data_IF_868035509105
#
_entry.id   IF_868035509105
#
_cell.length_a   1.000
_cell.length_b   1.000
_cell.length_c   1.000
_cell.angle_alpha   90.00
_cell.angle_beta   90.00
_cell.angle_gamma   90.00
#
_symmetry.space_group_name_H-M   'P 1'
#
loop_
_entity.id
_entity.type
_entity.pdbx_description
1 polymer ?
#
# COMPACT_ATOMS: atom_id res chain seq x y z
N UNK A 1 -7.03 13.95 3.71
CA UNK A 1 -7.06 13.21 2.93
C UNK A 1 -7.17 11.95 3.65
N UNK A 2 -7.61 11.45 4.11
CA UNK A 2 -7.93 10.07 4.71
C UNK A 2 -7.56 8.48 4.15
N UNK A 3 -6.32 7.99 4.31
CA UNK A 3 -5.65 6.69 3.45
C UNK A 3 -5.95 5.60 4.63
N UNK A 4 -6.34 4.42 4.01
CA UNK A 4 -6.55 3.35 4.58
C UNK A 4 -6.27 1.81 4.16
N UNK A 5 -4.91 1.56 4.29
CA UNK A 5 -4.77 0.58 3.73
C UNK A 5 -4.76 -1.16 3.22
N UNK A 6 -5.05 -1.50 4.75
CA UNK A 6 -5.91 -2.84 4.72
C UNK A 6 -6.89 -2.79 6.14
N UNK A 7 -7.53 -3.82 6.57
CA UNK A 7 -8.74 -4.49 7.99
C UNK A 7 -7.78 -5.69 8.42
N UNK A 8 -6.60 -5.26 8.69
CA UNK A 8 -5.99 -6.51 9.37
C UNK A 8 -6.70 -7.16 11.06
N UNK A 9 -5.96 -8.19 11.45
CA UNK A 9 -6.29 -9.22 12.55
C UNK A 9 -5.78 -8.46 13.81
N UNK A 10 -5.25 -7.03 13.62
CA UNK A 10 -4.50 -6.61 15.14
C UNK A 10 -5.65 -5.98 15.62
N UNK A 11 -5.37 -6.13 16.85
CA UNK A 11 -6.12 -5.23 18.13
C UNK A 11 -7.49 -6.02 18.50
N UNK A 12 -7.69 -7.16 17.68
CA UNK A 12 -8.80 -8.19 18.34
C UNK A 12 -9.25 -8.06 19.66
N UNK A 13 -8.19 -8.47 20.82
CA UNK A 13 -8.48 -8.52 21.69
C UNK A 13 -9.57 -7.20 22.68
N UNK A 14 -9.41 -6.24 21.73
CA UNK A 14 -10.35 -4.83 22.33
C UNK A 14 -10.99 -4.55 21.56
N UNK A 15 -11.09 -4.63 20.20
CA UNK A 15 -11.80 -4.41 19.30
C UNK A 15 -13.27 -5.48 18.67
N UNK A 16 -12.96 -6.97 19.39
CA UNK A 16 -13.81 -8.02 18.91
C UNK A 16 -13.30 -8.41 17.29
N UNK A 17 -13.52 -7.90 16.86
CA UNK A 17 -13.68 -8.50 15.37
C UNK A 17 -13.44 -7.72 14.92
N UNK A 18 -12.83 -7.99 13.25
CA UNK A 18 -12.61 -7.16 11.72
C UNK A 18 -13.71 -5.91 11.61
N UNK A 19 -15.03 -5.72 12.15
CA UNK A 19 -15.78 -4.68 11.70
C UNK A 19 -15.22 -4.40 12.68
N UNK A 20 -15.29 -4.52 14.11
CA UNK A 20 -14.54 -3.40 15.43
C UNK A 20 -12.98 -3.26 14.70
N UNK A 21 -12.04 -3.73 14.04
CA UNK A 21 -11.43 -2.76 13.54
C UNK A 21 -11.90 -1.95 12.17
N UNK A 22 -12.63 -2.27 11.16
CA UNK A 22 -13.20 -1.03 10.47
C UNK A 22 -13.56 -0.12 10.82
N UNK A 23 -14.59 -0.13 11.78
CA UNK A 23 -15.05 0.91 12.26
C UNK A 23 -14.07 1.94 13.26
N UNK A 24 -13.19 1.34 14.01
CA UNK A 24 -12.35 2.20 14.86
C UNK A 24 -11.36 3.00 13.54
N UNK A 25 -10.47 2.33 12.51
CA UNK A 25 -10.39 3.05 11.30
C UNK A 25 -10.90 3.99 10.21
N UNK A 26 -12.01 3.75 10.27
CA UNK A 26 -13.22 4.75 9.64
C UNK A 26 -13.65 5.64 10.28
N UNK A 27 -12.97 5.84 11.69
CA UNK A 27 -13.56 7.32 12.66
C UNK A 27 -12.33 8.61 11.97
N UNK A 28 -11.63 8.31 11.80
CA UNK A 28 -10.28 9.00 11.51
C UNK A 28 -11.49 10.17 10.59
N UNK A 29 -12.43 9.29 9.55
CA UNK A 29 -13.09 10.42 8.43
C UNK A 29 -14.05 11.77 9.73
N UNK A 30 -14.42 11.27 10.56
CA UNK A 30 -14.83 12.14 11.66
C UNK A 30 -13.97 14.11 11.25
N UNK A 31 -13.10 13.15 11.78
CA UNK A 31 -11.70 14.49 11.82
C UNK A 31 -11.20 14.98 10.27
N UNK A 32 -11.97 14.42 8.92
CA UNK A 32 -11.91 14.88 7.87
C UNK A 32 -12.11 16.20 7.55
N UNK A 33 -11.34 17.31 6.95
CA UNK A 33 -12.11 18.33 6.70
C UNK A 33 -13.31 18.32 5.36
N UNK A 34 -13.74 19.06 5.16
CA UNK A 34 -15.24 19.02 4.23
C UNK A 34 -14.90 19.09 2.80
N UNK A 35 -13.87 19.39 2.28
CA UNK A 35 -12.80 19.10 1.18
C UNK A 35 -11.69 18.58 1.26
N UNK A 36 -11.84 17.19 2.20
CA UNK A 36 -11.39 16.40 1.77
C UNK A 36 -11.51 14.68 1.29
N UNK A 37 -10.70 13.84 1.15
CA UNK A 37 -10.75 12.98 0.47
C UNK A 37 -10.40 11.64 1.05
N UNK A 38 -11.30 10.61 0.56
CA UNK A 38 -10.93 9.26 1.03
C UNK A 38 -10.36 8.34 0.40
N UNK A 39 -9.08 7.38 0.62
CA UNK A 39 -8.70 6.51 -0.10
C UNK A 39 -8.56 5.26 0.13
N UNK A 40 -9.11 4.50 -0.37
CA UNK A 40 -9.09 3.01 0.45
C UNK A 40 -8.82 1.63 -0.20
N UNK A 41 -8.47 0.50 0.04
CA UNK A 41 -8.00 -0.49 -1.16
C UNK A 41 -9.26 -0.84 -1.05
N UNK A 42 -9.68 -1.42 -2.20
CA UNK A 42 -10.85 -2.10 -2.62
C UNK A 42 -10.67 -3.24 -2.76
N UNK A 43 -9.96 -4.38 -2.46
CA UNK A 43 -9.47 -5.61 -2.48
C UNK A 43 -9.17 -5.80 -0.84
N UNK A 44 -9.85 -5.69 0.00
CA UNK A 44 -9.74 -6.13 1.72
C UNK A 44 -11.36 -5.89 1.25
N UNK A 45 -11.80 -7.08 1.90
CA UNK A 45 -13.34 -7.20 2.10
C UNK A 45 -14.21 -6.39 2.72
N UNK A 46 -13.34 -5.89 3.77
CA UNK A 46 -14.48 -5.12 4.77
C UNK A 46 -14.00 -3.45 4.12
N UNK A 47 -12.96 -2.73 3.55
CA UNK A 47 -12.89 -1.54 3.01
C UNK A 47 -13.74 -1.13 1.78
N UNK A 48 -14.05 -2.42 0.54
CA UNK A 48 -14.77 -2.74 0.21
C UNK A 48 -16.26 -1.88 0.05
N UNK A 49 -16.64 -2.42 1.21
CA UNK A 49 -18.24 -1.85 2.02
C UNK A 49 -18.48 -0.86 2.13
N UNK A 50 -17.30 0.01 2.17
CA UNK A 50 -17.21 1.83 2.94
C UNK A 50 -18.11 2.42 1.62
N UNK A 51 -19.39 3.23 1.90
CA UNK A 51 -19.73 4.03 0.55
C UNK A 51 -19.24 5.47 0.71
N UNK A 52 -18.43 5.82 1.93
CA UNK A 52 -17.88 7.05 1.99
C UNK A 52 -18.61 7.81 3.26
N UNK A 53 -18.21 9.30 3.44
CA UNK A 53 -18.85 9.80 4.71
C UNK A 53 -18.92 11.63 4.13
N UNK A 54 -20.09 11.93 4.50
CA UNK A 54 -20.93 13.10 4.69
C UNK A 54 -20.61 13.33 2.92
N UNK A 55 -21.18 12.41 1.63
CA UNK A 55 -21.06 12.57 0.68
C UNK A 55 -19.66 12.85 -0.15
N UNK A 56 -18.63 12.47 0.44
CA UNK A 56 -17.21 12.09 0.07
C UNK A 56 -17.15 10.35 -0.76
N UNK A 57 -16.91 10.62 -1.83
CA UNK A 57 -16.73 8.89 -1.82
C UNK A 57 -15.26 8.77 -2.11
N UNK A 58 -15.40 7.45 -1.78
CA UNK A 58 -13.94 6.79 -1.59
C UNK A 58 -13.27 6.64 -3.17
N UNK A 59 -11.82 7.34 -3.28
CA UNK A 59 -11.39 6.53 -4.45
C UNK A 59 -10.42 5.08 -4.02
N UNK A 60 -10.63 4.11 -4.65
CA UNK A 60 -10.44 2.84 -4.45
C UNK A 60 -9.02 2.36 -5.35
N UNK A 61 -8.32 1.73 -4.51
CA UNK A 61 -7.25 1.31 -5.30
C UNK A 61 -7.09 -0.24 -4.98
N UNK A 62 -6.44 -1.09 -5.60
CA UNK A 62 -6.32 -1.99 -6.00
C UNK A 62 -5.31 -2.88 -6.67
N UNK A 63 -5.57 -4.52 -7.18
CA UNK A 63 -4.87 -5.15 -7.98
C UNK A 63 -5.97 -5.36 -9.29
N UNK A 64 -7.20 -5.31 -8.93
CA UNK A 64 -8.59 -5.55 -9.63
C UNK A 64 -8.44 -4.12 -10.83
N UNK A 65 -8.43 -4.62 -12.20
CA UNK A 65 -8.59 -3.85 -12.80
C UNK A 65 -9.58 -2.66 -13.30
N UNK A 66 -11.16 -2.90 -12.47
CA UNK A 66 -11.99 -2.15 -11.59
C UNK A 66 -12.25 -1.11 -11.05
N UNK A 67 -10.61 -0.93 -10.68
CA UNK A 67 -11.06 0.10 -8.99
C UNK A 67 -10.08 1.21 -10.22
N UNK A 68 -10.37 2.63 -9.29
CA UNK A 68 -9.75 3.70 -9.61
C UNK A 68 -8.02 3.72 -9.86
N UNK A 69 -7.19 3.22 -8.99
CA UNK A 69 -6.74 2.97 -9.19
C UNK A 69 -5.67 1.67 -9.02
N UNK A 70 -4.85 0.68 -10.40
CA UNK A 70 -4.81 -0.23 -10.45
C UNK A 70 -3.43 -0.78 -10.83
N UNK A 71 -2.77 -1.86 -10.33
CA UNK A 71 -1.46 -2.23 -11.05
C UNK A 71 -2.04 -4.00 -11.55
N UNK A 72 -1.02 -3.92 -13.08
CA UNK A 72 -0.91 -4.99 -13.58
C UNK A 72 0.54 -5.51 -13.98
N UNK A 73 0.83 -6.85 -15.16
CA UNK A 73 2.20 -6.67 -15.10
C UNK A 73 2.89 -6.43 -13.67
N UNK A 74 2.89 -7.16 -13.08
CA UNK A 74 3.68 -7.04 -11.36
C UNK A 74 4.39 -8.71 -11.21
N UNK A 75 5.67 -7.58 -11.35
CA UNK A 75 7.08 -8.55 -11.73
C UNK A 75 7.76 -8.48 -10.42
N UNK A 76 7.98 -9.48 -9.46
CA UNK A 76 9.16 -9.93 -8.62
C UNK A 76 10.32 -9.41 -9.03
N UNK A 77 11.41 -8.57 -8.38
CA UNK A 77 13.03 -8.27 -8.99
C UNK A 77 13.66 -8.86 -7.83
N UNK A 78 12.71 -9.57 -7.10
CA UNK A 78 13.47 -10.16 -5.39
C UNK A 78 14.22 -9.09 -4.69
N UNK A 79 15.11 -9.24 -3.75
CA UNK A 79 15.08 -7.66 -2.67
C UNK A 79 15.40 -6.48 -3.92
N UNK A 80 15.47 -6.55 -5.26
CA UNK A 80 15.23 -4.77 -5.49
C UNK A 80 14.11 -4.31 -5.65
N UNK A 81 13.11 -5.39 -5.53
CA UNK A 81 11.74 -4.46 -5.21
C UNK A 81 10.47 -5.41 -6.30
N UNK A 82 9.84 -4.46 -6.69
CA UNK A 82 8.58 -4.91 -7.07
C UNK A 82 8.62 -3.81 -9.25
N UNK A 83 8.39 -4.31 -9.97
CA UNK A 83 8.50 -3.83 -11.25
C UNK A 83 6.63 -3.92 -11.38
N UNK A 84 5.86 -3.44 -11.78
CA UNK A 84 4.82 -3.12 -12.03
C UNK A 84 4.08 -1.97 -13.42
N UNK A 85 3.10 -1.86 -13.82
CA UNK A 85 2.33 -0.67 -14.58
C UNK A 85 1.34 -0.27 -13.57
N UNK A 86 1.01 1.01 -13.11
CA UNK A 86 -0.06 1.31 -12.45
C UNK A 86 -0.90 2.38 -13.68
N UNK A 87 -2.19 2.18 -13.14
CA UNK A 87 -3.48 2.75 -14.23
C UNK A 87 -3.89 3.20 -13.25
N UNK A 88 -4.06 4.57 -13.64
CA UNK A 88 -4.99 5.96 -13.22
C UNK A 88 -6.22 6.49 -14.22
N UNK A 89 -7.33 5.54 -14.35
CA UNK A 89 -8.44 6.39 -15.84
C UNK A 89 -7.55 6.26 -16.94
N UNK A 90 -7.45 7.39 -17.70
CA UNK A 90 -6.87 6.79 -18.73
C UNK A 90 -4.97 6.71 -19.39
N UNK A 91 -4.56 7.33 -17.85
CA UNK A 91 -3.35 7.26 -17.91
C UNK A 91 -2.75 6.00 -17.05
N UNK A 92 -1.60 5.44 -18.05
CA UNK A 92 -0.61 4.35 -17.37
C UNK A 92 1.06 4.36 -17.75
N UNK A 93 1.18 4.48 -16.39
CA UNK A 93 3.14 4.44 -16.11
C UNK A 93 3.57 3.05 -15.67
N UNK A 94 4.86 2.47 -16.22
CA UNK A 94 5.94 1.45 -15.71
C UNK A 94 6.43 2.01 -14.67
N UNK A 95 6.77 1.38 -13.09
CA UNK A 95 7.05 2.15 -12.14
C UNK A 95 8.55 0.82 -11.54
N UNK A 96 9.24 1.02 -10.68
CA UNK A 96 9.81 0.11 -9.72
C UNK A 96 9.63 0.50 -9.10
N UNK A 97 8.76 -0.33 -7.73
CA UNK A 97 8.47 0.09 -6.48
C UNK A 97 10.15 -0.34 -5.89
N UNK A 98 10.63 0.09 -5.42
CA UNK A 98 11.90 -0.47 -4.58
C UNK A 98 12.10 -1.13 -3.04
N UNK A 99 11.09 -1.22 -3.05
CA UNK A 99 10.95 -2.42 -2.18
C UNK A 99 10.36 -3.84 -2.34
N UNK A 100 10.84 -5.14 -1.78
CA UNK A 100 9.94 -6.23 -1.87
C UNK A 100 8.81 -6.64 -1.50
N UNK A 101 7.53 -7.49 -2.07
CA UNK A 101 6.96 -7.88 -1.69
C UNK A 101 5.57 -7.24 -2.63
N UNK A 102 4.35 -8.09 -2.19
CA UNK A 102 3.05 -6.82 -3.32
C UNK A 102 2.24 -6.18 -2.04
N UNK A 103 2.97 -6.40 -1.02
CA UNK A 103 1.76 -5.40 -0.25
C UNK A 103 2.49 -3.86 -0.39
N UNK A 104 3.89 -3.66 -0.63
CA UNK A 104 4.30 -2.35 -1.18
C UNK A 104 3.90 -1.57 -2.51
N UNK A 105 3.43 -2.75 -2.96
CA UNK A 105 2.59 -2.34 -4.16
C UNK A 105 1.16 -1.46 -3.61
N UNK A 106 0.49 -2.32 -3.41
CA UNK A 106 -0.98 -1.38 -2.83
C UNK A 106 0.11 -0.43 -1.63
N UNK A 107 0.95 -0.33 -1.23
CA UNK A 107 1.19 1.13 -1.21
C UNK A 107 1.49 2.30 -1.88
N UNK A 108 2.25 1.48 -2.89
CA UNK A 108 2.24 2.66 -4.25
C UNK A 108 1.40 2.88 -4.92
N UNK A 109 0.58 2.11 -4.85
CA UNK A 109 -0.96 2.68 -5.39
C UNK A 109 -2.08 3.00 -4.61
N UNK A 110 -1.77 3.02 -3.23
CA UNK A 110 -2.50 4.42 -2.10
C UNK A 110 -1.38 5.40 -2.29
N UNK A 111 -0.27 5.86 -2.69
CA UNK A 111 0.67 6.80 -2.69
C UNK A 111 -0.04 7.64 -4.63
N UNK A 112 -0.13 6.85 -5.08
CA UNK A 112 -0.40 7.22 -6.85
C UNK A 112 -1.68 7.69 -6.76
N UNK A 113 -2.94 7.29 -5.80
CA UNK A 113 -3.80 7.84 -5.81
C UNK A 113 -4.01 9.23 -5.30
N UNK A 114 -3.59 9.05 -3.93
CA UNK A 114 -3.18 10.47 -3.23
C UNK A 114 -2.21 11.46 -4.20
N UNK A 115 -1.22 11.29 -5.25
CA UNK A 115 -0.91 12.35 -6.01
C UNK A 115 -1.64 12.69 -6.61
N UNK A 116 -2.42 11.50 -7.87
CA UNK A 116 -3.36 12.44 -8.29
C UNK A 116 -4.54 12.99 -7.95
N UNK A 117 -4.85 12.78 -6.55
CA UNK A 117 -6.08 13.52 -6.26
C UNK A 117 -5.38 15.26 -6.01
N UNK A 118 -4.17 15.47 -5.65
CA UNK A 118 -3.17 16.51 -5.51
C UNK A 118 -3.00 17.12 -6.70
N UNK A 119 -2.89 16.60 -7.78
CA UNK A 119 -2.78 17.33 -9.13
C UNK A 119 -1.08 16.57 -9.73
N UNK A 120 -0.59 15.93 -8.81
CA UNK A 120 0.84 15.64 -9.41
C UNK A 120 0.93 15.09 -10.85
N UNK A 121 1.82 15.38 -11.74
CA UNK A 121 2.03 14.57 -12.84
C UNK A 121 2.25 13.15 -12.68
N UNK A 122 1.90 12.22 -13.91
CA UNK A 122 2.85 10.93 -13.77
C UNK A 122 3.73 10.86 -13.53
N UNK A 123 4.91 11.95 -13.92
CA UNK A 123 6.05 11.82 -13.71
C UNK A 123 6.95 11.91 -12.10
N UNK A 124 6.22 13.09 -11.62
CA UNK A 124 6.70 12.96 -10.43
C UNK A 124 5.93 12.07 -9.43
N UNK A 125 4.43 11.71 -9.73
CA UNK A 125 4.25 10.11 -8.72
C UNK A 125 5.33 9.09 -9.19
N UNK A 126 5.19 9.17 -10.43
CA UNK A 126 7.11 7.84 -10.53
C UNK A 126 7.78 8.28 -10.00
N UNK A 127 8.13 9.19 -10.26
CA UNK A 127 9.57 9.60 -9.23
C UNK A 127 9.64 9.61 -7.82
N UNK A 128 8.56 9.86 -7.10
CA UNK A 128 8.17 9.70 -5.68
C UNK A 128 8.00 8.50 -5.37
N UNK A 129 7.63 7.63 -5.79
CA UNK A 129 7.77 6.00 -5.71
C UNK A 129 9.15 5.18 -6.03
N UNK A 130 9.65 5.92 -7.22
CA UNK A 130 11.20 5.03 -7.21
C UNK A 130 12.33 5.84 -6.32
N UNK A 131 11.85 6.96 -6.06
CA UNK A 131 12.80 7.73 -4.74
C UNK A 131 12.53 6.81 -3.46
N UNK A 132 11.63 5.72 -3.16
CA UNK A 132 11.46 5.76 -1.85
C UNK A 132 12.44 4.89 -1.00
N UNK A 133 13.54 5.54 -0.13
CA UNK A 133 14.38 5.26 0.72
C UNK A 133 13.80 4.00 2.13
N UNK A 134 14.22 3.07 1.95
CA UNK A 134 13.63 1.57 3.00
C UNK A 134 14.61 2.55 4.40
N UNK A 135 12.94 2.40 5.10
CA UNK A 135 13.69 3.30 6.60
C UNK A 135 14.68 2.11 7.37
N UNK A 136 15.54 2.60 8.24
CA UNK A 136 16.61 2.01 8.92
C UNK A 136 15.23 1.13 9.34
N UNK A 137 15.83 -0.05 9.75
CA UNK A 137 15.15 -1.62 10.34
C UNK A 137 13.98 -2.20 9.80
N UNK A 138 13.40 -1.91 8.59
CA UNK A 138 12.27 -2.31 7.49
C UNK A 138 13.03 -3.03 6.51
N UNK A 139 13.20 -4.19 5.87
CA UNK A 139 14.25 -4.44 4.97
C UNK A 139 15.34 -4.06 4.85
N UNK A 140 16.40 -3.24 5.36
CA UNK A 140 17.17 -2.90 5.15
C UNK A 140 18.47 -4.31 4.19
N UNK A 141 18.78 -3.77 3.08
CA UNK A 141 19.83 -4.74 3.12
C UNK A 141 21.12 -4.45 3.18
N UNK A 142 22.05 -5.17 3.91
CA UNK A 142 23.12 -4.77 3.81
C UNK A 142 24.33 -5.94 3.42
N UNK A 143 24.90 -5.41 2.33
CA UNK A 143 26.02 -6.16 1.41
C UNK A 143 27.10 -5.93 2.20
N UNK A 144 27.72 -7.74 2.54
CA UNK A 144 29.19 -7.51 3.16
C UNK A 144 29.61 -8.31 1.53
N UNK A 145 31.29 -8.28 1.94
CA UNK A 145 31.70 -9.32 0.95
C UNK A 145 31.67 -10.59 0.61
N UNK A 146 31.05 -11.07 1.96
CA UNK A 146 30.55 -12.33 1.72
C UNK A 146 29.18 -12.93 1.95
N UNK A 147 28.07 -11.64 2.49
CA UNK A 147 26.67 -12.47 2.73
C UNK A 147 26.31 -10.99 2.35
N UNK A 148 24.53 -10.82 2.20
CA UNK A 148 23.85 -10.07 2.50
C UNK A 148 23.11 -10.64 3.42
N UNK A 149 22.91 -9.10 4.10
CA UNK A 149 22.41 -9.52 5.62
C UNK A 149 20.41 -8.56 5.30
N UNK A 150 19.60 -9.39 5.63
CA UNK A 150 18.38 -8.76 5.29
C UNK A 150 18.06 -8.41 7.07
N UNK A 151 18.12 -6.57 7.43
CA UNK A 151 17.48 -6.43 8.60
C UNK A 151 16.33 -5.92 8.33
N UNK A 152 15.18 -6.75 9.04
CA UNK A 152 13.46 -6.52 8.95
C UNK A 152 13.51 -6.05 10.54
N UNK A 153 14.19 -6.18 11.35
CA UNK A 153 13.41 -5.62 13.25
C UNK A 153 13.09 -4.48 13.28
N UNK A 154 12.06 -4.09 12.84
CA UNK A 154 11.59 -3.04 13.17
C UNK A 154 10.02 -3.20 13.96
N UNK A 155 9.25 -4.36 13.24
CA UNK A 155 8.09 -4.97 14.11
C UNK A 155 7.65 -6.58 13.85
N UNK A 156 7.21 -6.99 13.94
CA UNK A 156 6.80 -8.79 13.75
C UNK A 156 5.27 -8.86 13.68
N UNK A 157 4.34 -9.04 12.86
CA UNK A 157 3.26 -9.71 13.13
C UNK A 157 3.17 -11.46 11.97
N UNK A 158 2.25 -11.65 11.93
CA UNK A 158 1.66 -13.11 11.48
C UNK A 158 2.26 -13.14 10.00
N UNK A 159 1.31 -11.77 9.20
CA UNK A 159 1.15 -11.27 7.98
C UNK A 159 2.54 -10.89 7.37
N UNK A 160 3.19 -9.76 8.47
CA UNK A 160 4.86 -9.15 8.19
C UNK A 160 5.88 -10.94 8.05
N UNK A 161 5.55 -11.28 8.97
CA UNK A 161 6.18 -12.67 8.91
C UNK A 161 6.39 -13.88 7.63
N UNK A 162 5.60 -13.83 7.51
CA UNK A 162 4.98 -14.54 6.16
C UNK A 162 5.49 -14.07 4.94
N UNK A 163 4.94 -12.56 4.64
CA UNK A 163 6.12 -11.68 3.45
C UNK A 163 7.43 -12.00 3.47
N UNK A 164 7.57 -11.73 4.91
CA UNK A 164 9.34 -11.45 4.89
C UNK A 164 10.10 -12.94 3.94
N UNK A 165 9.38 -14.13 4.47
CA UNK A 165 9.59 -15.43 4.31
C UNK A 165 9.53 -15.70 2.64
N UNK A 166 7.93 -15.54 2.03
CA UNK A 166 7.87 -15.43 0.78
C UNK A 166 8.93 -14.94 -0.35
N UNK A 167 9.70 -13.51 0.83
CA UNK A 167 10.71 -12.42 -0.02
C UNK A 167 12.01 -13.51 -0.42
N UNK A 168 12.07 -14.29 0.67
CA UNK A 168 13.41 -15.34 0.66
C UNK A 168 13.31 -16.13 0.69
N UNK A 169 11.99 -17.04 -0.27
CA UNK A 169 11.63 -18.09 -1.31
C UNK A 169 12.31 -17.68 -2.43
N UNK A 170 11.61 -16.40 -2.97
CA UNK A 170 11.91 -15.79 -4.27
C UNK A 170 12.68 -15.33 -4.66
N UNK A 171 14.01 -15.20 -3.72
CA UNK A 171 15.31 -14.50 -4.25
C UNK A 171 16.37 -15.52 -4.44
#
# INVERSE_FOLDING_TARGET
TCVITNIGTCHLENLGDRDGVLKAKTEIFRSMQPSGHIVLNGDDDKLATVEGYHGVKPVFFGLDAKRDVYADQIVSRGLKGVSCRIHMGEDAFDVLVPTPGIHMVYNALAAAAVGRIYGLTIEEIKRGIESLETIRGRFKMIETENFLVVDDCYNANPMSMKASLDVLHDG
#
